data_IF_343345471917
#
_entry.id   IF_343345471917
#
_cell.length_a   1.000
_cell.length_b   1.000
_cell.length_c   1.000
_cell.angle_alpha   90.00
_cell.angle_beta   90.00
_cell.angle_gamma   90.00
#
_symmetry.space_group_name_H-M   'P 1'
#
loop_
_entity.id
_entity.type
_entity.pdbx_description
1 polymer ?
#
# COMPACT_ATOMS: atom_id res chain seq x y z
N UNK A 1 -13.00 1.61 -14.37
CA UNK A 1 -14.14 1.09 -13.60
C UNK A 1 -15.28 2.14 -13.68
N UNK A 2 -15.31 3.30 -12.24
CA UNK A 2 -16.11 4.07 -12.58
C UNK A 2 -16.53 4.45 -13.71
N UNK A 3 -16.09 4.91 -15.03
CA UNK A 3 -16.25 5.37 -16.31
C UNK A 3 -17.14 4.04 -17.12
N UNK A 4 -16.95 3.12 -17.02
CA UNK A 4 -17.68 1.90 -17.27
C UNK A 4 -16.80 1.00 -18.42
N UNK A 5 -14.96 1.23 -18.30
CA UNK A 5 -14.29 0.65 -19.17
C UNK A 5 -13.71 -0.76 -18.92
N UNK A 6 -13.98 -0.81 -17.54
CA UNK A 6 -13.37 -2.40 -16.72
C UNK A 6 -13.88 -2.47 -15.42
N UNK A 7 -14.51 -3.63 -15.10
CA UNK A 7 -15.41 -4.36 -14.06
C UNK A 7 -14.39 -4.53 -13.26
N UNK A 8 -13.45 -4.65 -13.14
CA UNK A 8 -11.80 -5.11 -11.88
C UNK A 8 -11.27 -4.05 -12.43
N UNK A 9 -10.30 -3.84 -11.57
CA UNK A 9 -9.06 -3.15 -11.34
C UNK A 9 -8.08 -3.84 -9.86
N UNK A 10 -6.67 -3.80 -10.58
CA UNK A 10 -6.00 -3.53 -9.13
C UNK A 10 -5.91 -2.39 -8.79
N UNK A 11 -5.95 -2.42 -7.93
CA UNK A 11 -5.00 -0.47 -7.43
C UNK A 11 -4.18 -0.72 -5.71
N UNK A 12 -4.08 -0.35 -5.27
CA UNK A 12 -3.45 0.36 -3.60
C UNK A 12 -4.62 1.26 -3.13
N UNK A 13 -4.93 0.96 -2.06
CA UNK A 13 -5.68 1.29 -1.19
C UNK A 13 -5.84 2.71 -0.94
N UNK A 14 -4.61 3.50 -0.86
CA UNK A 14 -4.62 4.73 -0.81
C UNK A 14 -5.15 5.29 -1.47
N UNK A 15 -4.95 5.05 -2.88
CA UNK A 15 -6.08 5.44 -3.63
C UNK A 15 -7.01 5.95 -3.72
N UNK A 16 -8.11 4.53 -3.37
CA UNK A 16 -9.46 4.72 -3.02
C UNK A 16 -10.16 5.21 -1.64
N UNK A 17 -8.93 5.38 -0.60
CA UNK A 17 -9.23 6.68 0.69
C UNK A 17 -8.87 7.84 0.17
N UNK A 18 -7.86 8.06 -1.01
CA UNK A 18 -8.05 9.48 -1.09
C UNK A 18 -9.11 10.07 -1.50
N UNK A 19 -9.86 9.16 -2.91
CA UNK A 19 -11.12 9.64 -3.50
C UNK A 19 -12.35 9.31 -2.07
N UNK A 20 -12.10 8.74 -0.94
CA UNK A 20 -13.01 8.91 -0.14
C UNK A 20 -12.84 10.37 1.14
N UNK A 21 -11.72 10.54 1.55
CA UNK A 21 -11.40 12.00 2.07
C UNK A 21 -11.57 12.88 0.97
N UNK A 22 -11.90 13.00 -0.24
CA UNK A 22 -12.11 14.46 -1.13
C UNK A 22 -13.31 15.08 -1.03
N UNK A 23 -13.28 16.36 -0.64
CA UNK A 23 -14.32 17.12 -1.06
C UNK A 23 -14.74 17.79 -1.66
N UNK A 24 -14.09 16.83 -3.26
CA UNK A 24 -15.01 17.06 -4.56
C UNK A 24 -16.05 16.07 -4.61
N UNK A 25 -17.27 16.65 -5.41
CA UNK A 25 -18.65 15.90 -5.48
C UNK A 25 -18.20 14.98 -6.43
N UNK A 26 -17.34 14.93 -7.58
CA UNK A 26 -17.00 14.29 -8.31
C UNK A 26 -15.83 13.13 -7.91
N UNK A 27 -15.24 13.23 -6.98
CA UNK A 27 -14.15 12.16 -6.71
C UNK A 27 -15.76 11.32 -5.68
N UNK A 28 -15.90 11.87 -5.30
CA UNK A 28 -17.21 11.03 -3.99
C UNK A 28 -18.06 10.35 -4.88
N UNK A 29 -19.23 10.71 -6.08
CA UNK A 29 -19.23 10.11 -7.34
C UNK A 29 -18.50 8.89 -7.58
N UNK A 30 -17.47 9.36 -8.03
CA UNK A 30 -16.69 8.21 -8.77
C UNK A 30 -16.18 6.67 -7.20
N UNK A 31 -15.99 7.01 -5.80
CA UNK A 31 -16.04 6.35 -4.56
C UNK A 31 -17.33 5.89 -4.25
N UNK A 32 -18.52 6.02 -4.29
CA UNK A 32 -19.39 5.80 -4.73
C UNK A 32 -19.92 4.56 -5.59
N UNK A 33 -19.40 4.56 -6.47
CA UNK A 33 -19.28 3.05 -7.63
C UNK A 33 -17.93 1.85 -7.29
N UNK A 34 -17.17 2.07 -6.28
CA UNK A 34 -16.13 1.49 -6.02
C UNK A 34 -16.40 0.29 -5.25
N UNK A 35 -16.40 -0.82 -5.13
CA UNK A 35 -16.49 -2.10 -4.10
C UNK A 35 -15.17 -2.09 -3.62
N UNK A 36 -14.26 -2.54 -2.81
CA UNK A 36 -13.29 -3.30 -2.34
C UNK A 36 -13.26 -4.94 -2.14
N UNK A 37 -12.30 -5.15 -2.90
CA UNK A 37 -12.27 -6.77 -2.81
C UNK A 37 -10.72 -7.33 -2.14
N UNK A 38 -10.99 -7.80 -1.17
CA UNK A 38 -10.20 -8.33 -0.64
C UNK A 38 -9.49 -9.99 -1.05
N UNK A 39 -8.73 -9.84 -1.66
CA UNK A 39 -8.38 -10.67 -2.21
C UNK A 39 -7.82 -12.17 -1.17
N UNK A 40 -7.84 -13.69 -1.78
CA UNK A 40 -7.19 -14.70 -1.16
C UNK A 40 -7.04 -14.86 0.25
N UNK A 41 -8.06 -14.31 0.68
CA UNK A 41 -8.67 -14.53 2.54
C UNK A 41 -9.03 -15.53 3.10
N UNK A 42 -9.29 -16.53 2.37
CA UNK A 42 -9.34 -18.20 2.76
C UNK A 42 -7.99 -18.90 2.57
N UNK A 43 -7.04 -18.39 2.32
CA UNK A 43 -5.90 -18.70 2.02
C UNK A 43 -4.44 -17.65 2.51
N UNK A 44 -3.85 -17.41 1.67
CA UNK A 44 -2.67 -16.52 2.36
C UNK A 44 -2.98 -14.97 2.93
N UNK A 45 -4.16 -14.83 2.51
CA UNK A 45 -4.32 -13.17 2.22
C UNK A 45 -4.23 -12.00 1.21
N UNK A 46 -4.18 -11.02 1.73
CA UNK A 46 -4.05 -10.39 0.57
C UNK A 46 -2.35 -9.78 0.29
N UNK A 47 -1.92 -9.25 -0.87
CA UNK A 47 -0.31 -8.93 -1.00
C UNK A 47 -0.84 -7.53 -0.20
N UNK A 48 1.17 -6.90 0.52
CA UNK A 48 1.02 -6.25 1.02
C UNK A 48 1.93 -5.10 0.38
N UNK A 49 1.86 -4.06 -0.24
CA UNK A 49 2.93 -3.29 -1.06
C UNK A 49 2.86 -2.62 -0.05
N UNK A 50 4.59 -2.81 -0.17
CA UNK A 50 5.30 -1.96 1.42
C UNK A 50 6.15 -0.92 0.57
N UNK A 51 6.01 0.57 0.94
CA UNK A 51 7.17 1.07 1.03
C UNK A 51 8.17 1.75 1.69
N UNK A 52 9.59 1.47 1.26
CA UNK A 52 10.52 1.71 2.57
C UNK A 52 11.68 2.51 1.68
N UNK A 53 12.61 2.33 2.77
CA UNK A 53 13.96 3.49 2.68
C UNK A 53 15.24 2.57 2.79
N UNK A 54 16.28 2.68 2.16
CA UNK A 54 17.54 1.92 2.10
C UNK A 54 18.61 2.78 2.18
N UNK A 55 19.79 2.96 2.84
CA UNK A 55 20.72 3.20 2.81
C UNK A 55 22.01 2.69 1.61
N UNK A 56 22.36 3.91 1.01
CA UNK A 56 23.32 3.24 0.03
C UNK A 56 25.05 3.20 0.21
N UNK A 57 25.25 2.42 -0.27
CA UNK A 57 26.98 2.07 -0.33
C UNK A 57 27.70 2.98 0.13
N UNK A 58 27.23 4.32 -0.33
CA UNK A 58 29.00 5.06 -0.37
C UNK A 58 28.03 6.49 0.09
N UNK A 59 26.95 6.45 0.90
CA UNK A 59 26.31 7.75 1.02
C UNK A 59 27.29 8.30 2.09
N UNK A 60 27.11 9.45 1.54
CA UNK A 60 28.02 10.56 2.22
C UNK A 60 28.13 10.71 3.88
N UNK A 61 26.52 11.00 3.93
CA UNK A 61 25.91 11.00 5.50
C UNK A 61 25.37 9.84 6.23
N UNK A 62 26.03 8.87 6.46
CA UNK A 62 25.79 7.44 6.84
C UNK A 62 25.10 7.75 7.75
N UNK A 63 25.50 8.57 9.58
CA UNK A 63 24.91 8.46 10.27
C UNK A 63 23.72 9.28 10.05
N UNK A 64 23.62 9.93 9.97
CA UNK A 64 22.22 10.99 9.83
C UNK A 64 21.12 10.31 8.43
N UNK A 65 21.80 9.19 7.93
CA UNK A 65 20.46 8.03 7.28
C UNK A 65 20.10 7.10 7.70
N UNK A 66 21.29 6.48 8.78
CA UNK A 66 20.69 5.53 9.75
C UNK A 66 19.45 6.33 10.74
N UNK A 67 19.88 6.95 11.54
CA UNK A 67 18.84 8.15 12.31
C UNK A 67 17.48 8.56 11.55
N UNK A 68 17.87 8.74 10.64
CA UNK A 68 16.52 9.16 9.67
C UNK A 68 15.51 7.66 8.92
N UNK A 69 16.29 6.58 8.85
CA UNK A 69 15.56 5.07 9.06
C UNK A 69 15.22 4.58 10.29
N UNK A 70 15.10 4.85 11.30
CA UNK A 70 15.22 4.85 12.58
C UNK A 70 14.02 5.12 13.02
N UNK A 71 13.58 6.62 12.64
CA UNK A 71 12.77 7.45 12.65
C UNK A 71 11.35 7.04 12.10
N UNK A 72 11.84 6.52 10.47
CA UNK A 72 10.77 6.06 9.77
C UNK A 72 10.15 5.03 10.55
N UNK A 73 10.77 4.17 11.04
CA UNK A 73 10.16 3.35 11.81
C UNK A 73 9.86 3.78 13.61
N UNK A 74 9.82 4.98 13.70
CA UNK A 74 9.14 5.75 15.11
C UNK A 74 7.31 5.63 15.01
N UNK A 75 6.32 5.59 16.05
CA UNK A 75 5.46 5.61 15.90
C UNK A 75 4.97 6.95 15.43
N UNK A 76 5.38 7.81 15.30
CA UNK A 76 5.23 9.23 15.13
C UNK A 76 4.68 9.35 13.37
N UNK A 77 6.07 8.77 12.78
CA UNK A 77 6.26 8.75 11.61
C UNK A 77 5.40 7.78 10.79
N UNK A 78 5.03 6.61 11.80
CA UNK A 78 3.99 5.58 10.81
C UNK A 78 2.17 6.39 10.93
N UNK A 79 2.48 7.28 12.38
CA UNK A 79 0.89 8.19 12.38
C UNK A 79 0.85 9.24 11.31
N UNK A 80 1.92 9.55 10.84
CA UNK A 80 2.47 10.58 9.60
C UNK A 80 1.87 10.06 8.44
N UNK A 81 2.34 8.91 8.12
CA UNK A 81 2.29 8.06 6.98
C UNK A 81 0.60 7.57 6.91
N UNK A 82 -0.24 7.53 7.77
CA UNK A 82 -1.08 7.01 7.95
C UNK A 82 -2.14 8.59 7.39
N UNK A 83 -1.92 9.32 8.75
CA UNK A 83 -3.16 10.67 8.33
C UNK A 83 -2.88 11.03 6.87
N UNK A 84 -1.21 11.68 6.54
CA UNK A 84 -0.80 12.10 5.30
C UNK A 84 -0.97 11.47 4.22
N UNK A 85 -0.71 9.87 4.19
CA UNK A 85 -1.19 9.58 2.96
C UNK A 85 -2.05 8.23 2.81
N UNK A 86 -2.62 7.82 3.91
CA UNK A 86 -3.63 6.64 3.67
C UNK A 86 -2.77 5.25 3.97
N UNK A 87 -1.88 5.00 4.45
CA UNK A 87 -0.80 4.37 4.31
C UNK A 87 -1.20 3.26 6.08
N UNK A 88 -1.26 1.91 6.09
CA UNK A 88 -1.72 1.37 7.44
C UNK A 88 0.29 1.21 7.87
N UNK A 89 0.24 1.32 9.16
CA UNK A 89 1.54 1.18 9.74
C UNK A 89 1.85 -0.23 9.65
N UNK A 90 2.97 -0.44 8.89
CA UNK A 90 4.08 -1.70 9.21
C UNK A 90 4.20 -1.69 10.56
N UNK A 91 4.70 -0.72 11.22
CA UNK A 91 5.46 -1.68 12.83
C UNK A 91 3.98 -1.80 13.51
N UNK A 92 4.30 -2.91 14.46
CA UNK A 92 3.52 -3.60 15.48
C UNK A 92 2.74 -2.81 16.01
N UNK A 93 1.94 -2.46 16.88
CA UNK A 93 0.87 -2.18 18.62
C UNK A 93 1.04 -0.90 17.90
N UNK A 94 1.44 0.51 16.77
CA UNK A 94 0.90 1.56 16.25
C UNK A 94 -0.56 1.54 15.98
N UNK A 95 -1.36 2.58 16.94
CA UNK A 95 -2.84 2.77 16.40
C UNK A 95 -2.87 4.04 15.81
N UNK A 96 -3.62 4.10 14.94
CA UNK A 96 -4.12 4.91 14.14
C UNK A 96 -5.63 4.97 14.14
N UNK A 97 -6.35 6.45 13.82
CA UNK A 97 -7.41 6.42 13.16
C UNK A 97 -7.22 7.32 12.08
N UNK A 98 -7.64 6.26 10.83
CA UNK A 98 -8.56 6.82 10.15
C UNK A 98 -9.48 6.04 9.16
N UNK A 99 -10.36 6.96 9.19
CA UNK A 99 -11.93 6.53 8.65
C UNK A 99 -11.54 5.84 7.31
N UNK A 100 -11.12 6.71 6.15
CA UNK A 100 -11.01 6.16 4.71
C UNK A 100 -10.78 5.21 4.93
N UNK A 101 -9.56 4.58 5.55
CA UNK A 101 -9.06 3.19 5.80
C UNK A 101 -9.73 2.01 6.59
N UNK A 102 -10.47 2.34 7.71
CA UNK A 102 -10.97 1.61 8.03
C UNK A 102 -12.67 1.36 7.59
N UNK A 103 -12.94 2.48 6.71
CA UNK A 103 -13.91 1.49 5.85
C UNK A 103 -13.77 0.94 4.69
N UNK A 104 -12.78 0.82 4.24
CA UNK A 104 -12.33 -0.25 3.44
C UNK A 104 -12.36 -1.81 4.13
N UNK A 105 -12.51 -1.64 5.20
CA UNK A 105 -13.21 -3.04 6.18
C UNK A 105 -11.80 -3.96 6.88
N UNK A 106 -11.70 -4.77 7.41
CA UNK A 106 -10.71 -5.60 7.83
C UNK A 106 -10.47 -6.81 6.23
N UNK A 107 -8.85 -7.15 6.87
CA UNK A 107 -8.73 -8.35 5.67
C UNK A 107 -7.62 -8.57 7.00
N UNK A 108 -6.88 -10.23 5.91
CA UNK A 108 -6.00 -10.94 6.13
C UNK A 108 -4.96 -10.70 5.23
N UNK A 109 -3.71 -9.73 5.61
CA UNK A 109 -2.55 -9.56 5.09
C UNK A 109 -2.06 -10.95 4.81
N UNK A 110 -0.83 -10.88 3.49
CA UNK A 110 -0.06 -11.75 3.30
C UNK A 110 1.16 -11.55 4.26
N UNK A 111 1.51 -12.75 4.94
CA UNK A 111 2.93 -12.82 5.66
C UNK A 111 4.03 -13.16 5.06
N UNK A 112 4.05 -12.98 3.39
CA UNK A 112 5.15 -13.31 2.53
C UNK A 112 6.42 -12.27 3.17
N UNK A 113 7.52 -13.14 3.24
CA UNK A 113 8.97 -12.40 3.64
C UNK A 113 9.07 -11.04 2.04
N UNK A 114 9.34 -10.12 2.26
CA UNK A 114 9.23 -9.15 1.29
C UNK A 114 10.91 -9.23 0.33
N UNK A 115 11.68 -10.17 0.90
CA UNK A 115 12.92 -10.58 0.45
C UNK A 115 12.84 -11.57 -0.91
N UNK A 116 11.62 -12.56 -0.87
CA UNK A 116 11.14 -13.30 -1.32
C UNK A 116 10.58 -12.64 -2.92
N UNK A 117 10.18 -11.37 -2.90
CA UNK A 117 10.21 -10.46 -3.91
C UNK A 117 11.24 -10.27 -4.99
N UNK A 118 12.08 -9.98 -4.51
CA UNK A 118 12.97 -9.52 -5.27
C UNK A 118 13.76 -10.80 -5.62
N UNK A 119 13.79 -12.13 -4.98
CA UNK A 119 14.27 -13.18 -5.73
C UNK A 119 13.27 -13.77 -6.72
N UNK A 120 12.42 -13.49 -6.69
CA UNK A 120 11.03 -14.03 -8.07
C UNK A 120 10.80 -13.25 -8.95
N UNK A 121 11.42 -11.44 -8.72
CA UNK A 121 10.99 -10.95 -9.56
C UNK A 121 11.57 -10.80 -11.09
N UNK A 122 12.81 -11.59 -11.54
CA UNK A 122 13.46 -12.24 -12.99
C UNK A 122 12.47 -12.83 -13.42
N UNK A 123 11.48 -13.88 -12.49
CA UNK A 123 10.23 -14.80 -12.90
C UNK A 123 8.78 -14.03 -13.06
N UNK A 124 8.82 -13.37 -12.29
CA UNK A 124 7.58 -12.26 -12.47
C UNK A 124 7.00 -11.50 -13.60
N UNK A 125 8.73 -10.83 -14.18
CA UNK A 125 8.52 -9.85 -15.00
C UNK A 125 8.82 -10.83 -16.58
N UNK A 126 8.92 -11.81 -16.46
CA UNK A 126 8.52 -12.82 -17.93
C UNK A 126 7.07 -13.65 -17.86
N UNK A 127 6.75 -13.69 -16.48
CA UNK A 127 5.11 -14.06 -16.67
C UNK A 127 4.44 -12.53 -16.92
N UNK A 128 4.41 -11.47 -16.59
CA UNK A 128 3.82 -10.50 -17.21
C UNK A 128 4.13 -9.86 -18.63
N UNK A 129 5.35 -10.03 -19.18
CA UNK A 129 5.68 -9.87 -20.24
C UNK A 129 4.92 -11.20 -21.04
N UNK A 130 4.54 -12.17 -20.88
CA UNK A 130 3.88 -13.34 -21.75
C UNK A 130 2.69 -13.02 -21.63
N UNK A 131 2.00 -12.60 -20.68
CA UNK A 131 0.50 -12.13 -20.38
C UNK A 131 0.35 -10.95 -20.88
N UNK A 132 1.36 -10.35 -21.30
CA UNK A 132 0.93 -9.10 -22.04
C UNK A 132 0.64 -7.64 -21.02
N UNK A 133 0.81 -7.67 -19.90
CA UNK A 133 0.61 -6.79 -18.70
C UNK A 133 1.89 -5.71 -19.48
N UNK A 134 1.11 -4.34 -19.47
CA UNK A 134 1.81 -3.13 -19.72
C UNK A 134 1.72 -2.27 -18.81
#
# INVERSE_FOLDING_TARGET
MAAGECDVAISNTYYIARLLKSTKPEDKAVADKLGVVWPNQKSQGVHMNISGGGMLKHAPNKEAAVKFLEYLASDDAQRYFADGNNEWPVVQGVKVSNPALDSLGEFKADSINVAELGKNQPLAQKLLDRAGFK
#
